data_IF_620120429767
#
_entry.id   IF_620120429767
#
_cell.length_a   1.000
_cell.length_b   1.000
_cell.length_c   1.000
_cell.angle_alpha   90.00
_cell.angle_beta   90.00
_cell.angle_gamma   90.00
#
_symmetry.space_group_name_H-M   'P 1'
#
loop_
_entity.id
_entity.type
_entity.pdbx_description
1 polymer ?
#
# COMPACT_ATOMS: atom_id res chain seq x y z
N UNK A 1 1.72 -4.71 -22.83
CA UNK A 1 2.71 -5.93 -22.42
C UNK A 1 1.62 -6.95 -22.22
N UNK A 2 1.86 -7.76 -23.28
CA UNK A 2 0.71 -8.88 -23.15
C UNK A 2 1.09 -9.86 -22.01
N UNK A 3 0.07 -9.89 -20.88
CA UNK A 3 0.14 -11.00 -19.63
C UNK A 3 0.48 -10.01 -18.50
N UNK A 4 0.98 -8.48 -18.70
CA UNK A 4 1.71 -7.96 -17.44
C UNK A 4 0.32 -7.83 -16.40
N UNK A 5 0.59 -8.10 -15.15
CA UNK A 5 -0.48 -7.98 -14.36
C UNK A 5 -0.12 -7.22 -13.16
N UNK A 6 1.00 -7.32 -12.59
CA UNK A 6 1.65 -6.55 -11.64
C UNK A 6 2.62 -5.69 -11.82
N UNK A 7 3.18 -4.62 -11.07
CA UNK A 7 4.15 -3.70 -11.01
C UNK A 7 4.20 -3.10 -9.59
N UNK A 8 5.70 -3.29 -9.57
CA UNK A 8 6.35 -2.52 -8.34
C UNK A 8 6.38 -0.87 -8.38
N UNK A 9 5.76 -0.18 -7.36
CA UNK A 9 6.17 1.14 -7.15
C UNK A 9 6.97 0.99 -5.88
N UNK A 10 8.42 0.99 -6.28
CA UNK A 10 9.52 2.06 -5.11
C UNK A 10 9.17 3.34 -4.55
N UNK A 11 9.95 3.01 -3.77
CA UNK A 11 10.50 4.88 -3.28
C UNK A 11 10.53 5.85 -3.86
N UNK A 12 11.94 5.53 -5.01
CA UNK A 12 12.39 6.60 -6.33
C UNK A 12 10.79 7.52 -6.93
N UNK A 13 10.36 6.28 -7.42
CA UNK A 13 9.08 6.64 -8.32
C UNK A 13 7.86 7.13 -7.57
N UNK A 14 7.69 7.11 -6.11
CA UNK A 14 6.76 7.39 -5.30
C UNK A 14 7.28 8.95 -4.90
N UNK A 15 8.46 9.01 -4.65
CA UNK A 15 8.67 10.03 -4.66
C UNK A 15 8.80 11.47 -5.31
N UNK A 16 9.37 10.63 -6.99
CA UNK A 16 8.83 11.77 -7.85
C UNK A 16 7.66 11.97 -8.44
N UNK A 17 6.20 10.92 -8.31
CA UNK A 17 5.30 11.11 -9.09
C UNK A 17 4.47 10.94 -8.00
N UNK A 18 4.33 10.94 -6.77
CA UNK A 18 3.64 11.04 -4.92
C UNK A 18 2.50 10.26 -5.42
N UNK A 19 1.57 9.28 -4.39
CA UNK A 19 0.86 8.81 -4.39
C UNK A 19 0.22 8.66 -5.48
N UNK A 20 -0.43 9.68 -6.41
CA UNK A 20 -1.34 9.42 -7.87
C UNK A 20 -1.36 8.73 -8.93
N UNK A 21 0.26 7.80 -8.81
CA UNK A 21 0.84 7.03 -9.44
C UNK A 21 0.02 5.62 -9.12
N UNK A 22 -0.01 5.10 -8.29
CA UNK A 22 -0.64 4.08 -7.28
C UNK A 22 -2.01 3.74 -8.08
N UNK A 23 -2.96 4.86 -8.11
CA UNK A 23 -4.25 5.38 -8.97
C UNK A 23 -3.95 5.00 -10.21
N UNK A 24 -3.33 5.84 -11.21
CA UNK A 24 -3.28 5.82 -12.52
C UNK A 24 -2.84 4.36 -12.79
N UNK A 25 -2.19 3.60 -12.06
CA UNK A 25 -1.38 1.94 -12.36
C UNK A 25 -2.55 1.17 -12.15
N UNK A 26 -3.58 1.94 -11.48
CA UNK A 26 -5.09 1.01 -11.40
C UNK A 26 -5.93 1.36 -12.16
N UNK A 27 -5.91 2.61 -12.19
CA UNK A 27 -6.80 2.52 -13.61
C UNK A 27 -7.01 2.29 -15.14
N UNK A 28 -5.51 1.31 -15.13
CA UNK A 28 -4.71 0.70 -16.45
C UNK A 28 -5.05 -0.92 -16.11
N UNK A 29 -5.62 -1.12 -15.42
CA UNK A 29 -6.12 -2.27 -15.07
C UNK A 29 -4.83 -3.24 -14.23
N UNK A 30 -3.40 -2.57 -14.21
CA UNK A 30 -2.58 -3.09 -13.35
C UNK A 30 -2.92 -3.55 -11.58
N UNK A 31 -2.10 -4.23 -11.35
CA UNK A 31 -2.09 -4.52 -9.47
C UNK A 31 -0.83 -3.79 -9.00
N UNK A 32 -1.15 -3.10 -8.12
CA UNK A 32 -0.43 -2.70 -7.24
C UNK A 32 0.54 -3.32 -6.29
N UNK A 33 2.07 -3.37 -6.30
CA UNK A 33 2.49 -3.45 -5.03
C UNK A 33 3.80 -2.22 -5.08
N UNK A 34 2.93 -1.81 -3.59
CA UNK A 34 3.70 -0.57 -3.04
C UNK A 34 5.05 -0.69 -1.93
N UNK A 35 6.11 -0.66 -2.60
CA UNK A 35 7.38 -1.07 -1.99
C UNK A 35 7.99 0.31 -1.38
N UNK A 36 7.66 0.33 -0.12
CA UNK A 36 8.07 1.82 0.49
C UNK A 36 8.97 1.41 2.36
N UNK A 37 8.36 0.12 2.13
CA UNK A 37 9.12 -0.38 3.34
C UNK A 37 8.80 0.54 4.95
N UNK A 38 7.41 0.82 4.88
CA UNK A 38 7.08 1.39 6.28
C UNK A 38 7.17 1.24 7.73
N UNK A 39 7.88 1.97 8.22
CA UNK A 39 8.58 1.89 9.60
C UNK A 39 8.56 3.32 10.58
N UNK A 40 7.58 3.01 11.61
CA UNK A 40 7.17 4.10 12.03
C UNK A 40 6.42 3.75 13.47
N UNK A 41 6.16 4.61 14.42
CA UNK A 41 5.11 4.26 15.23
C UNK A 41 3.73 3.61 14.70
N UNK A 42 3.09 3.25 15.76
CA UNK A 42 2.20 2.49 14.96
C UNK A 42 0.63 3.13 14.73
N UNK A 43 0.39 4.69 15.12
CA UNK A 43 -0.43 5.03 14.59
C UNK A 43 -0.45 5.76 13.16
N UNK A 44 0.75 5.99 12.84
CA UNK A 44 1.34 6.48 11.35
C UNK A 44 1.60 5.55 10.83
N UNK A 45 2.08 3.99 11.44
CA UNK A 45 2.08 2.68 10.39
C UNK A 45 0.54 2.93 10.16
N UNK A 46 -0.17 2.75 10.93
CA UNK A 46 -1.70 2.28 10.59
C UNK A 46 -2.60 3.86 9.57
N UNK A 47 -1.87 4.66 9.89
CA UNK A 47 -2.20 5.89 8.84
C UNK A 47 -1.83 5.75 7.50
N UNK A 48 -0.70 5.40 7.26
CA UNK A 48 -0.03 5.68 5.63
C UNK A 48 -0.48 4.06 4.96
N UNK A 49 -1.18 2.89 5.54
CA UNK A 49 -1.02 1.43 5.31
C UNK A 49 -2.58 1.75 5.09
N UNK A 50 -3.53 2.60 5.61
CA UNK A 50 -5.11 2.65 5.40
C UNK A 50 -5.17 3.31 4.28
N UNK A 51 -4.72 4.76 3.96
CA UNK A 51 -4.34 5.33 2.42
C UNK A 51 -3.58 5.08 1.35
N UNK A 52 -2.90 3.59 1.68
CA UNK A 52 -2.41 3.32 0.72
C UNK A 52 -3.13 2.18 -0.04
N UNK A 53 -3.79 1.21 0.80
CA UNK A 53 -5.01 0.39 0.54
C UNK A 53 -6.05 1.24 -0.39
N UNK A 54 -6.24 2.24 0.19
CA UNK A 54 -7.65 3.33 -0.32
C UNK A 54 -7.22 3.21 -1.64
N UNK A 55 -5.54 4.33 -2.37
CA UNK A 55 -5.45 4.62 -3.14
C UNK A 55 -5.19 3.16 -4.34
N UNK A 56 -5.41 1.52 -3.69
CA UNK A 56 -5.74 -0.06 -4.32
C UNK A 56 -4.65 -0.63 -4.64
N UNK A 57 -3.45 0.12 -3.38
CA UNK A 57 -1.67 -1.13 -3.76
C UNK A 57 -2.89 -2.31 -2.69
N UNK A 58 -2.04 -3.69 -3.53
CA UNK A 58 -2.81 -4.92 -3.11
C UNK A 58 -1.77 -5.42 -2.40
N UNK A 59 -0.44 -5.18 -2.62
CA UNK A 59 0.62 -5.74 -1.43
C UNK A 59 1.36 -4.35 -1.15
N UNK A 60 1.65 -4.14 -0.14
CA UNK A 60 2.33 -2.95 0.87
C UNK A 60 3.56 -3.89 1.87
N UNK A 61 4.96 -3.24 1.38
CA UNK A 61 5.42 -3.44 2.91
C UNK A 61 5.95 -2.62 3.71
N UNK A 62 6.03 -3.55 5.04
CA UNK A 62 6.48 -2.68 6.16
C UNK A 62 7.35 -3.39 6.86
N UNK A 63 8.62 -2.61 7.87
CA UNK A 63 9.51 -3.29 8.32
C UNK A 63 8.96 -3.91 9.76
N UNK A 64 9.29 -5.65 9.33
CA UNK A 64 8.79 -6.38 10.95
C UNK A 64 9.41 -6.05 12.22
N UNK A 65 10.48 -5.21 12.37
CA UNK A 65 11.33 -4.54 13.31
C UNK A 65 10.60 -3.59 13.89
N UNK A 66 9.17 -3.10 13.43
CA UNK A 66 8.74 -1.67 14.44
C UNK A 66 7.72 -2.31 15.48
N UNK A 67 7.85 -3.95 15.44
CA UNK A 67 6.95 -4.52 16.81
C UNK A 67 5.85 -4.64 16.24
N UNK A 68 5.13 -5.90 17.14
CA UNK A 68 3.68 -6.79 16.69
C UNK A 68 2.60 -5.89 16.74
N UNK A 69 2.50 -4.72 17.87
CA UNK A 69 1.45 -3.59 17.91
C UNK A 69 1.51 -2.86 16.28
N UNK A 70 2.50 -2.39 15.75
CA UNK A 70 2.80 -1.60 14.86
C UNK A 70 2.00 -2.51 13.39
N UNK A 71 2.67 -3.78 13.42
CA UNK A 71 2.33 -4.48 12.25
C UNK A 71 0.96 -4.72 12.66
N UNK A 72 -0.19 -5.19 13.38
CA UNK A 72 -1.30 -5.25 13.92
C UNK A 72 -2.24 -4.11 13.41
N UNK A 73 -1.60 -2.90 13.76
CA UNK A 73 -2.32 -1.72 13.83
C UNK A 73 -2.41 -1.21 12.00
N UNK A 74 -1.29 -1.41 11.31
CA UNK A 74 -0.82 -1.29 10.03
C UNK A 74 -1.94 -2.72 9.05
N UNK A 75 -2.12 -3.87 9.82
CA UNK A 75 -3.10 -4.94 8.75
C UNK A 75 -4.34 -4.07 9.05
N UNK A 76 -4.86 -3.76 10.04
CA UNK A 76 -6.29 -3.40 10.56
C UNK A 76 -6.77 -2.23 9.76
N UNK A 77 -6.08 -1.04 9.75
CA UNK A 77 -5.96 -0.09 9.18
C UNK A 77 -5.90 -0.43 7.40
N UNK A 78 -5.20 -0.91 7.15
CA UNK A 78 -5.41 -1.25 5.38
C UNK A 78 -6.38 -2.03 5.08
N UNK A 79 -6.96 -2.98 5.82
CA UNK A 79 -8.00 -3.32 5.50
C UNK A 79 -9.18 -2.59 5.41
N UNK A 80 -9.59 -1.76 6.38
CA UNK A 80 -10.06 -0.65 6.33
C UNK A 80 -10.36 0.22 5.30
N UNK A 81 -9.04 0.73 5.13
CA UNK A 81 -8.96 1.84 4.14
C UNK A 81 -9.40 1.05 2.41
N UNK A 82 -8.69 -0.45 2.54
CA UNK A 82 -9.43 -0.93 1.10
C UNK A 82 -11.04 -0.98 0.75
N UNK A 83 -11.77 -1.10 2.18
CA UNK A 83 -13.27 -1.41 2.32
C UNK A 83 -13.61 -0.21 2.17
N UNK A 84 -13.29 1.12 2.96
CA UNK A 84 -14.01 1.76 2.94
C UNK A 84 -14.11 2.26 1.36
N UNK A 85 -12.77 2.34 0.47
CA UNK A 85 -12.58 2.75 -0.96
C UNK A 85 -13.13 1.82 -2.08
N UNK A 86 -13.70 0.60 -1.89
CA UNK A 86 -14.33 -0.24 -2.35
C UNK A 86 -12.46 -1.38 -3.64
N UNK A 87 -11.71 -0.93 -2.91
CA UNK A 87 -10.35 -1.80 -3.41
C UNK A 87 -10.23 -3.18 -3.05
N UNK A 88 -9.43 -3.82 -3.39
CA UNK A 88 -9.23 -5.51 -2.88
C UNK A 88 -8.60 -5.24 -1.80
N UNK A 89 -9.04 -6.58 -0.89
CA UNK A 89 -8.29 -6.37 0.33
C UNK A 89 -6.57 -6.33 0.12
N UNK A 90 -5.31 -5.56 0.51
CA UNK A 90 -4.24 -5.59 0.99
C UNK A 90 -3.53 -6.73 1.59
N UNK A 91 -2.69 -7.46 0.90
CA UNK A 91 -1.57 -7.82 1.49
C UNK A 91 -0.53 -7.17 2.37
N UNK A 92 0.16 -7.30 3.46
CA UNK A 92 1.07 -6.03 4.44
C UNK A 92 2.37 -7.60 4.53
#
# INVERSE_FOLDING_TARGET
LEGLRWVKVGLELFVQAGPEVVAQLREQGLRVFLDLKFHDIPATMAGVCRRAAALGAELITVHACAGSEALQAAQAAAVEGAQAAGQPLPTL
#
